data_IF_472771283253
#
_entry.id   IF_472771283253
#
_cell.length_a   1.000
_cell.length_b   1.000
_cell.length_c   1.000
_cell.angle_alpha   90.00
_cell.angle_beta   90.00
_cell.angle_gamma   90.00
#
_symmetry.space_group_name_H-M   'P 1'
#
loop_
_entity.id
_entity.type
_entity.pdbx_description
1 polymer ?
#
# COMPACT_ATOMS: atom_id res chain seq x y z
N UNK A 1 16.04 -12.88 1.80
CA UNK A 1 13.98 -13.17 2.06
C UNK A 1 13.80 -11.90 2.63
N UNK A 2 12.78 -10.61 1.85
CA UNK A 2 13.02 -9.17 1.95
C UNK A 2 12.24 -9.01 3.34
N UNK A 3 13.34 -8.65 4.64
CA UNK A 3 12.90 -8.28 5.32
C UNK A 3 13.49 -6.60 5.75
N UNK A 4 12.50 -5.20 5.05
CA UNK A 4 13.10 -4.12 5.37
C UNK A 4 13.46 -3.99 6.99
N UNK A 5 14.37 -3.61 7.16
CA UNK A 5 14.43 -3.31 8.64
C UNK A 5 13.73 -2.11 9.40
N UNK A 6 12.57 -1.62 8.94
CA UNK A 6 11.85 -0.93 9.86
C UNK A 6 11.76 -1.91 11.26
N UNK A 7 12.25 -1.29 11.88
CA UNK A 7 12.61 -1.95 13.42
C UNK A 7 11.56 -1.74 14.08
N UNK A 8 10.03 -2.53 13.47
CA UNK A 8 8.76 -2.56 14.15
C UNK A 8 9.05 -3.96 15.62
N UNK A 9 8.76 -3.82 16.86
CA UNK A 9 8.99 -4.54 17.67
C UNK A 9 8.40 -5.90 17.53
N UNK A 10 8.88 -7.63 18.56
CA UNK A 10 9.17 -8.68 17.95
C UNK A 10 7.64 -8.96 18.29
N UNK A 11 6.85 -8.37 18.25
CA UNK A 11 4.85 -8.69 18.22
C UNK A 11 4.35 -8.89 16.54
N UNK A 12 4.68 -8.71 15.86
CA UNK A 12 4.46 -9.18 14.54
C UNK A 12 4.35 -10.56 14.14
N UNK A 13 2.48 -10.51 14.47
CA UNK A 13 1.86 -11.83 14.50
C UNK A 13 2.25 -12.48 12.95
N UNK A 14 2.99 -13.86 12.43
CA UNK A 14 2.95 -14.38 11.28
C UNK A 14 2.14 -13.95 9.97
N UNK A 15 1.00 -13.35 10.16
CA UNK A 15 0.14 -12.78 9.12
C UNK A 15 0.37 -11.76 8.41
N UNK A 16 0.97 -10.43 9.23
CA UNK A 16 1.63 -9.29 8.30
C UNK A 16 2.80 -9.86 7.79
N UNK A 17 3.59 -10.03 8.02
CA UNK A 17 4.91 -10.47 7.33
C UNK A 17 4.28 -11.37 5.53
N UNK A 18 3.38 -12.00 5.93
CA UNK A 18 2.76 -12.67 4.50
C UNK A 18 2.23 -11.62 3.77
N UNK A 19 1.55 -10.40 4.38
CA UNK A 19 0.59 -9.46 3.73
C UNK A 19 1.97 -8.49 2.73
N UNK A 20 3.11 -8.02 3.52
CA UNK A 20 3.71 -7.25 3.17
C UNK A 20 4.80 -8.00 1.72
N UNK A 21 4.54 -9.11 1.92
CA UNK A 21 5.67 -10.41 1.04
C UNK A 21 4.53 -10.29 -0.18
N UNK A 22 3.41 -10.75 0.00
CA UNK A 22 2.47 -10.18 -1.29
C UNK A 22 2.20 -9.09 -1.56
N UNK A 23 2.45 -7.95 -1.40
CA UNK A 23 2.10 -6.93 -1.81
C UNK A 23 3.51 -6.63 -2.45
N UNK A 24 4.65 -6.46 -2.49
CA UNK A 24 5.79 -6.31 -2.71
C UNK A 24 5.72 -7.63 -4.15
N UNK A 25 5.31 -8.86 -4.60
CA UNK A 25 4.84 -9.19 -5.55
C UNK A 25 4.33 -8.57 -6.48
N UNK A 26 3.13 -8.27 -5.62
CA UNK A 26 2.10 -7.13 -6.69
C UNK A 26 3.01 -6.04 -7.34
N UNK A 27 3.62 -5.37 -6.65
CA UNK A 27 4.56 -3.66 -6.81
C UNK A 27 5.40 -4.77 -7.93
N UNK A 28 6.04 -5.64 -7.98
CA UNK A 28 7.16 -5.86 -9.11
C UNK A 28 6.34 -6.98 -9.84
N UNK A 29 5.00 -6.86 -9.80
CA UNK A 29 4.35 -7.86 -11.50
C UNK A 29 4.53 -9.36 -11.11
N UNK A 30 5.22 -9.99 -10.11
CA UNK A 30 5.61 -11.03 -9.91
C UNK A 30 4.82 -12.31 -9.60
N UNK A 31 4.95 -13.05 -9.86
CA UNK A 31 3.97 -14.51 -9.31
C UNK A 31 5.02 -15.12 -7.78
N UNK A 32 3.79 -16.12 -7.08
CA UNK A 32 4.80 -16.72 -5.98
C UNK A 32 5.42 -17.71 -6.41
N UNK A 33 6.99 -17.97 -5.68
CA UNK A 33 7.95 -18.53 -6.53
C UNK A 33 8.99 -17.55 -7.62
N UNK A 34 8.60 -16.71 -7.93
CA UNK A 34 9.57 -15.91 -9.30
C UNK A 34 10.65 -15.40 -8.73
N UNK A 35 11.74 -15.53 -9.20
CA UNK A 35 13.34 -15.38 -8.42
C UNK A 35 13.00 -13.78 -8.22
N UNK A 36 13.55 -12.86 -7.70
CA UNK A 36 13.69 -11.57 -7.11
C UNK A 36 15.10 -11.04 -7.64
N UNK A 37 15.76 -10.44 -8.62
CA UNK A 37 17.27 -10.09 -8.21
C UNK A 37 17.62 -9.02 -7.64
N UNK A 38 18.61 -8.79 -7.56
CA UNK A 38 19.29 -7.66 -6.63
C UNK A 38 18.99 -5.99 -6.64
N UNK A 39 18.78 -6.15 -8.10
CA UNK A 39 17.96 -4.62 -8.88
C UNK A 39 16.67 -4.11 -8.26
N UNK A 40 15.75 -5.19 -8.39
CA UNK A 40 14.59 -5.26 -8.22
C UNK A 40 14.01 -5.60 -6.33
N UNK A 41 15.16 -6.01 -5.42
CA UNK A 41 15.36 -6.12 -4.20
C UNK A 41 15.63 -4.79 -3.96
N UNK A 42 16.37 -4.03 -4.26
CA UNK A 42 16.77 -2.34 -3.94
C UNK A 42 15.56 -1.38 -4.35
N UNK A 43 14.79 -1.90 -4.86
CA UNK A 43 14.29 -1.49 -6.02
C UNK A 43 12.55 -1.36 -4.93
N UNK A 44 12.45 -2.08 -4.54
CA UNK A 44 11.21 -2.69 -3.64
C UNK A 44 11.88 -2.32 -2.06
N UNK A 45 12.78 -1.95 -1.58
CA UNK A 45 13.21 -1.92 -0.31
C UNK A 45 13.04 -0.10 -0.18
N UNK A 46 13.47 0.81 -1.18
CA UNK A 46 13.41 2.37 -1.66
C UNK A 46 11.68 2.32 -1.98
N UNK A 47 10.99 1.69 -2.35
CA UNK A 47 9.78 1.76 -2.43
C UNK A 47 8.99 1.81 -1.01
N UNK A 48 9.21 0.54 -0.51
CA UNK A 48 8.42 0.51 0.74
C UNK A 48 8.83 1.21 1.90
N UNK A 49 10.01 2.45 2.05
CA UNK A 49 10.83 3.06 2.69
C UNK A 49 10.01 4.01 2.20
N UNK A 50 10.17 4.39 1.04
CA UNK A 50 9.10 6.06 0.43
C UNK A 50 7.38 5.98 1.16
N UNK A 51 7.59 4.82 0.85
CA UNK A 51 5.58 4.63 1.60
C UNK A 51 5.75 4.78 2.70
N UNK A 52 6.32 4.25 3.80
CA UNK A 52 6.36 4.80 5.35
C UNK A 52 7.25 6.21 5.63
N UNK A 53 7.33 6.59 4.63
CA UNK A 53 7.75 8.09 4.80
C UNK A 53 6.73 8.94 4.69
N UNK A 54 6.07 8.53 3.68
CA UNK A 54 4.26 9.48 3.61
C UNK A 54 3.42 9.51 4.72
N UNK A 55 2.94 7.74 4.99
CA UNK A 55 2.45 7.83 5.90
C UNK A 55 3.00 8.30 7.62
N UNK A 56 2.32 9.46 7.86
CA UNK A 56 2.26 9.95 9.28
C UNK A 56 2.08 9.17 10.24
N UNK A 57 1.16 8.09 10.12
CA UNK A 57 0.56 7.22 11.19
C UNK A 57 1.45 6.31 11.48
N UNK A 58 2.03 5.95 10.82
CA UNK A 58 3.45 5.11 10.95
C UNK A 58 4.55 5.43 11.39
N UNK A 59 4.97 6.63 11.13
CA UNK A 59 5.93 7.62 11.43
C UNK A 59 5.74 7.59 13.16
N UNK A 60 4.35 7.94 13.05
CA UNK A 60 4.30 8.69 15.14
C UNK A 60 4.40 6.76 15.55
N UNK A 61 3.57 6.09 14.71
CA UNK A 61 3.86 4.42 15.96
C UNK A 61 5.38 4.14 15.86
N UNK A 62 6.47 4.41 15.25
CA UNK A 62 7.91 4.33 14.69
C UNK A 62 8.33 5.24 16.03
N UNK A 63 7.91 6.57 16.24
CA UNK A 63 8.05 7.09 17.16
C UNK A 63 8.02 7.08 18.27
N UNK A 64 6.91 5.89 18.96
CA UNK A 64 6.34 5.79 19.97
C UNK A 64 5.07 7.15 20.70
N UNK A 65 5.12 7.57 19.68
CA UNK A 65 3.31 8.87 19.37
C UNK A 65 2.62 7.94 19.61
N UNK A 66 2.46 6.67 19.03
CA UNK A 66 0.81 6.13 19.07
C UNK A 66 0.99 4.98 19.06
N UNK A 67 -0.01 4.09 19.60
CA UNK A 67 -0.04 2.78 19.31
C UNK A 67 -0.20 1.92 18.71
N UNK A 68 0.11 1.11 17.92
CA UNK A 68 -0.25 0.03 16.14
C UNK A 68 -1.40 -0.45 16.71
N UNK A 69 -2.03 -0.55 17.73
CA UNK A 69 -3.54 -0.88 18.39
C UNK A 69 -4.90 0.03 17.59
N UNK A 70 -4.34 1.21 18.03
CA UNK A 70 -5.43 2.20 17.86
C UNK A 70 -5.46 2.21 16.30
N UNK A 71 -3.96 1.82 15.82
CA UNK A 71 -4.36 2.25 14.49
C UNK A 71 -5.12 1.48 13.87
N UNK A 72 -4.49 0.30 13.77
CA UNK A 72 -5.88 -1.07 13.43
C UNK A 72 -7.43 -0.80 13.59
N UNK A 73 -7.55 -0.57 14.86
CA UNK A 73 -9.01 -0.06 15.13
C UNK A 73 -9.74 1.16 14.14
N UNK A 74 -8.84 2.01 13.87
CA UNK A 74 -9.30 2.60 13.53
C UNK A 74 -9.02 3.43 12.04
N UNK A 75 -8.20 2.93 11.64
CA UNK A 75 -7.94 3.36 9.74
C UNK A 75 -7.38 1.99 9.10
N UNK A 76 -7.45 2.49 7.90
CA UNK A 76 -7.85 1.44 6.57
C UNK A 76 -6.06 0.66 6.25
N UNK A 77 -5.45 1.84 6.74
CA UNK A 77 -4.31 1.76 6.33
C UNK A 77 -3.18 1.05 6.84
N UNK A 78 -3.39 0.65 7.90
CA UNK A 78 -2.73 -0.38 9.00
C UNK A 78 -3.47 -1.97 8.75
N UNK A 79 -3.96 -2.20 7.68
CA UNK A 79 -4.40 -3.69 7.36
C UNK A 79 -3.87 -3.89 6.03
N UNK A 80 -3.60 -5.22 5.62
CA UNK A 80 -2.79 -6.09 4.22
C UNK A 80 -3.93 -5.52 3.32
N UNK A 81 -5.34 -5.25 3.03
CA UNK A 81 -5.94 -4.74 2.28
C UNK A 81 -4.72 -3.60 1.48
N UNK A 82 -5.03 -2.30 2.72
CA UNK A 82 -4.34 -1.43 1.55
C UNK A 82 -2.65 -1.55 1.25
N UNK A 83 -1.66 -2.49 1.84
CA UNK A 83 -0.56 -2.90 1.07
C UNK A 83 -0.92 -3.42 -0.31
N UNK A 84 -1.79 -4.33 0.16
CA UNK A 84 -1.38 -4.57 -1.55
C UNK A 84 -2.60 -3.32 -2.48
N UNK A 85 -3.12 -2.79 -2.26
CA UNK A 85 -3.56 -1.66 -3.15
C UNK A 85 -2.93 -0.77 -3.70
N UNK A 86 -1.81 -0.83 -2.64
CA UNK A 86 -0.54 0.71 -2.94
C UNK A 86 0.81 0.30 -3.23
N UNK A 87 0.49 -1.40 -3.68
CA UNK A 87 1.79 -1.78 -4.55
C UNK A 87 1.19 -2.11 -5.77
N UNK A 88 -0.20 -2.23 -5.91
CA UNK A 88 -1.05 -2.74 -7.29
C UNK A 88 -1.00 -1.15 -7.95
N UNK A 89 -1.20 -0.11 -7.42
CA UNK A 89 -1.51 1.47 -7.60
C UNK A 89 -0.15 1.94 -7.97
N UNK A 90 0.80 1.61 -7.46
CA UNK A 90 2.54 1.97 -7.61
C UNK A 90 2.75 1.50 -8.44
N UNK A 91 2.60 -0.15 -9.21
CA UNK A 91 3.57 -0.98 -9.54
C UNK A 91 3.65 -0.15 -10.88
N UNK A 92 3.79 0.31 -12.00
CA UNK A 92 3.93 1.61 -13.12
C UNK A 92 5.02 2.10 -12.82
N UNK A 93 5.31 2.80 -11.58
CA UNK A 93 6.53 3.64 -11.21
C UNK A 93 8.09 3.50 -10.79
N UNK A 94 7.66 1.72 -10.82
CA UNK A 94 8.75 1.09 -10.93
C UNK A 94 9.47 1.18 -12.41
N UNK A 95 8.99 1.38 -13.70
CA UNK A 95 9.17 1.67 -15.09
C UNK A 95 10.47 3.33 -15.21
N UNK A 96 9.23 4.50 -14.68
CA UNK A 96 10.27 5.24 -14.14
C UNK A 96 10.99 5.67 -13.21
N UNK A 97 10.86 4.83 -11.98
CA UNK A 97 12.14 5.27 -11.00
C UNK A 97 13.59 5.34 -11.49
N UNK A 98 14.21 6.13 -10.48
CA UNK A 98 15.67 5.70 -11.34
C UNK A 98 15.96 4.66 -10.32
N UNK A 99 17.41 5.03 -11.35
CA UNK A 99 18.71 3.25 -10.54
C UNK A 99 19.06 3.45 -9.39
N UNK A 100 19.18 5.00 -8.82
CA UNK A 100 19.60 5.02 -7.45
C UNK A 100 19.24 3.92 -6.91
N UNK A 101 17.62 3.75 -6.68
CA UNK A 101 16.43 3.42 -6.01
C UNK A 101 16.88 4.62 -4.72
N UNK A 102 17.02 5.59 -5.14
CA UNK A 102 16.47 6.73 -3.47
C UNK A 102 15.31 6.78 -3.18
N UNK A 103 14.95 6.41 -1.86
CA UNK A 103 13.35 6.29 -1.26
C UNK A 103 13.05 7.84 -1.55
N UNK A 104 13.28 9.04 -1.90
CA UNK A 104 13.04 10.43 -1.83
C UNK A 104 12.05 10.55 -2.75
N UNK A 105 12.36 9.84 -4.54
CA UNK A 105 11.86 9.56 -5.33
C UNK A 105 10.67 9.38 -5.12
N UNK A 106 10.52 8.35 -4.14
CA UNK A 106 8.97 7.46 -4.10
C UNK A 106 8.46 8.23 -3.07
N UNK A 107 8.63 8.79 -2.15
CA UNK A 107 8.11 9.81 -1.22
C UNK A 107 7.38 10.99 -2.29
N UNK A 108 7.91 11.83 -2.69
CA UNK A 108 7.59 13.07 -3.58
C UNK A 108 6.90 12.64 -4.40
N UNK A 109 6.70 11.40 -5.15
CA UNK A 109 5.60 10.61 -6.03
C UNK A 109 4.05 10.61 -5.25
N UNK A 110 4.71 9.45 -3.53
CA UNK A 110 3.29 9.38 -2.94
C UNK A 110 2.89 10.46 -2.06
N UNK A 111 3.48 11.70 -2.08
CA UNK A 111 3.21 12.93 -1.27
C UNK A 111 1.32 12.89 -0.92
N UNK A 112 1.14 13.19 -2.56
CA UNK A 112 -0.62 13.57 -1.98
C UNK A 112 -1.08 12.60 -0.70
N UNK A 113 -0.98 11.23 -0.68
CA UNK A 113 -1.41 9.90 0.03
C UNK A 113 -1.09 10.79 1.83
N UNK A 114 -0.23 11.55 1.95
CA UNK A 114 0.15 12.03 2.96
C UNK A 114 -1.32 12.88 3.55
N UNK A 115 -2.10 13.64 2.79
CA UNK A 115 -3.48 14.55 3.28
C UNK A 115 -4.69 13.62 3.31
N UNK A 116 -4.52 12.29 2.76
CA UNK A 116 -5.93 11.77 2.76
C UNK A 116 -6.10 10.88 3.66
N UNK A 117 -7.52 11.17 4.17
CA UNK A 117 -8.23 10.69 5.28
C UNK A 117 -8.86 9.38 5.66
N UNK A 118 -7.77 8.95 5.80
CA UNK A 118 -7.75 6.95 6.09
C UNK A 118 -8.01 6.39 7.14
N UNK A 119 -9.14 7.51 7.62
CA UNK A 119 -9.87 6.70 8.82
C UNK A 119 -11.11 5.94 8.52
N UNK A 120 -11.55 4.64 9.26
CA UNK A 120 -12.27 4.02 8.37
C UNK A 120 -13.75 4.52 8.70
N UNK A 121 -13.92 5.68 9.47
CA UNK A 121 -15.34 6.38 9.77
C UNK A 121 -15.21 7.40 8.66
N UNK A 122 -14.35 7.79 7.66
CA UNK A 122 -14.62 7.84 6.27
C UNK A 122 -15.53 7.31 4.92
N UNK A 123 -16.45 7.91 4.95
CA UNK A 123 -17.52 7.34 3.77
C UNK A 123 -16.64 6.89 2.58
N UNK A 124 -15.90 7.49 1.91
CA UNK A 124 -15.37 7.50 0.84
C UNK A 124 -14.53 5.56 0.77
N UNK A 125 -14.60 4.89 1.68
CA UNK A 125 -14.06 3.76 1.72
C UNK A 125 -14.79 2.62 2.01
N UNK A 126 -16.04 3.19 2.02
CA UNK A 126 -17.27 2.48 2.13
C UNK A 126 -17.44 1.29 0.54
N UNK A 127 -18.09 -0.09 0.44
CA UNK A 127 -18.07 -0.33 -0.99
C UNK A 127 -16.60 -0.51 -1.86
N UNK A 128 -15.35 0.34 -1.55
CA UNK A 128 -14.61 -0.03 -1.51
C UNK A 128 -13.32 -1.03 -0.79
N UNK A 129 -13.02 -1.07 0.22
CA UNK A 129 -11.97 -1.98 0.89
C UNK A 129 -12.92 -2.39 2.44
N UNK A 130 -14.68 -1.28 2.91
CA UNK A 130 -15.04 -1.64 3.45
C UNK A 130 -15.99 -2.03 2.97
N UNK A 131 -17.30 -2.52 3.93
CA UNK A 131 -18.32 -3.57 3.51
C UNK A 131 -19.08 -3.30 5.27
N UNK A 132 -20.27 -2.39 5.35
CA UNK A 132 -20.85 -2.39 7.22
C UNK A 132 -20.05 -2.08 8.12
N UNK A 133 -18.93 -1.41 7.73
CA UNK A 133 -17.43 -0.69 8.35
C UNK A 133 -16.68 -1.97 8.61
N UNK A 134 -16.77 -3.49 8.03
CA UNK A 134 -15.83 -4.66 8.08
C UNK A 134 -14.85 -4.60 7.08
N UNK A 135 -13.23 -4.55 7.46
CA UNK A 135 -12.26 -4.32 6.39
C UNK A 135 -12.26 -5.55 5.30
N UNK A 136 -12.90 -5.48 3.74
CA UNK A 136 -12.40 -6.45 2.85
C UNK A 136 -11.60 -6.94 2.51
N UNK A 137 -11.22 -7.92 2.49
CA UNK A 137 -9.63 -8.26 2.28
C UNK A 137 -9.87 -9.04 -0.01
N UNK A 138 -10.82 -8.80 -0.05
CA UNK A 138 -11.22 -9.80 -1.58
C UNK A 138 -10.58 -8.88 -2.54
N UNK A 139 -10.01 -9.57 -3.67
CA UNK A 139 -9.15 -9.16 -4.75
C UNK A 139 -9.66 -7.79 -5.71
N UNK A 140 -11.39 -7.66 -5.20
CA UNK A 140 -11.92 -6.52 -5.94
C UNK A 140 -11.71 -5.62 -5.09
N UNK A 141 -11.54 -5.24 -3.41
CA UNK A 141 -11.44 -4.32 -2.70
C UNK A 141 -10.15 -4.03 -2.60
N UNK A 142 -9.49 -4.86 -3.08
CA UNK A 142 -7.90 -4.35 -3.33
C UNK A 142 -7.70 -3.56 -4.90
N UNK A 143 -8.28 -3.89 -5.83
CA UNK A 143 -8.41 -3.22 -6.93
C UNK A 143 -9.14 -2.15 -7.06
N UNK A 144 -10.66 -1.55 -6.47
CA UNK A 144 -11.05 -0.56 -6.02
C UNK A 144 -10.09 0.64 -5.09
N UNK A 145 -9.46 0.16 -3.92
CA UNK A 145 -8.97 0.85 -3.07
C UNK A 145 -7.40 1.35 -4.16
N UNK A 146 -6.42 0.23 -4.72
CA UNK A 146 -6.00 1.18 -5.73
C UNK A 146 -6.28 1.86 -6.66
N UNK A 147 -7.74 2.06 -7.11
CA UNK A 147 -8.06 2.67 -8.43
C UNK A 147 -8.28 4.14 -7.40
N UNK A 148 -8.97 4.21 -6.40
CA UNK A 148 -9.03 6.11 -4.90
C UNK A 148 -7.45 6.53 -5.41
N UNK A 149 -6.13 5.31 -4.39
CA UNK A 149 -5.05 5.50 -4.71
C UNK A 149 -4.38 5.77 -5.94
N UNK A 150 -4.66 5.53 -7.26
CA UNK A 150 -4.03 6.05 -8.47
C UNK A 150 -5.08 7.40 -9.10
N UNK A 151 -6.41 7.82 -8.61
CA UNK A 151 -6.81 9.25 -9.02
C UNK A 151 -5.76 10.11 -8.03
N UNK A 152 -5.62 10.17 -6.47
CA UNK A 152 -4.55 11.20 -6.22
C UNK A 152 -3.54 11.06 -6.58
N UNK A 153 -2.65 9.93 -7.15
CA UNK A 153 -1.29 10.08 -7.02
C UNK A 153 -1.56 10.56 -8.30
N UNK A 154 -2.54 10.65 -9.34
CA UNK A 154 -2.61 11.21 -10.98
C UNK A 154 -2.07 10.18 -11.72
N UNK A 155 -2.28 9.18 -11.25
CA UNK A 155 -1.59 7.82 -12.06
C UNK A 155 -3.13 7.03 -12.63
N UNK A 156 -3.06 6.96 -14.63
CA UNK A 156 -4.10 6.28 -15.11
C UNK A 156 -4.41 5.02 -14.54
N UNK A 157 -5.50 4.94 -14.51
CA UNK A 157 -6.01 3.74 -14.52
C UNK A 157 -6.13 2.97 -16.24
N UNK A 158 -5.93 1.39 -15.48
CA UNK A 158 -6.36 0.47 -16.77
C UNK A 158 -7.59 0.66 -17.00
N UNK A 159 -7.88 -0.43 -18.36
CA UNK A 159 -9.16 -0.46 -18.70
C UNK A 159 -10.10 -1.61 -17.71
N UNK A 160 -9.16 -2.90 -17.27
CA UNK A 160 -10.06 -3.56 -16.44
C UNK A 160 -10.38 -2.55 -15.19
N UNK A 161 -9.71 -1.47 -14.29
CA UNK A 161 -9.56 -0.66 -13.44
C UNK A 161 -11.28 0.54 -13.70
N UNK A 162 -11.00 0.81 -14.93
CA UNK A 162 -12.47 1.24 -15.69
C UNK A 162 -13.36 1.09 -15.52
N UNK A 163 -13.37 -0.16 -16.12
CA UNK A 163 -14.69 -0.85 -16.01
C UNK A 163 -14.80 -1.88 -14.76
N UNK A 164 -13.96 -1.47 -13.36
CA UNK A 164 -14.56 -2.42 -12.05
C UNK A 164 -15.18 -1.07 -11.61
N UNK A 165 -14.50 0.54 -11.75
CA UNK A 165 -15.37 1.33 -11.49
C UNK A 165 -16.26 2.02 -11.69
N UNK A 166 -16.77 1.07 -13.01
CA UNK A 166 -18.12 1.46 -14.18
C UNK A 166 -18.96 0.57 -12.91
N UNK A 167 -18.36 -0.66 -13.02
CA UNK A 167 -19.17 -1.63 -11.85
C UNK A 167 -19.87 -1.49 -10.75
N UNK A 168 -18.88 -0.81 -10.04
CA UNK A 168 -19.40 -0.16 -8.53
C UNK A 168 -20.06 0.84 -8.52
N UNK A 169 -20.97 1.74 -9.84
CA UNK A 169 -22.35 2.56 -10.15
C UNK A 169 -23.75 2.33 -10.02
N UNK A 170 -23.53 0.93 -9.66
CA UNK A 170 -24.69 0.10 -9.42
C UNK A 170 -25.29 -0.17 -8.39
#
# INVERSE_FOLDING_TARGET
MCHPSCSLQPQIRRRELNSYKNASWRYLGKRKRDAVGSREHSQCIAFWQGVCNVMSDWQAVLHGERQSMHLRQSTIHAHGVFLQAIAVACSSLRHTAPDTFDPNWYTSKLLPLREENWLRTNPEWEGRCLRDGRISKSHTSVELLACSIKRRLHIPLTETQLELEGAKKT
#
